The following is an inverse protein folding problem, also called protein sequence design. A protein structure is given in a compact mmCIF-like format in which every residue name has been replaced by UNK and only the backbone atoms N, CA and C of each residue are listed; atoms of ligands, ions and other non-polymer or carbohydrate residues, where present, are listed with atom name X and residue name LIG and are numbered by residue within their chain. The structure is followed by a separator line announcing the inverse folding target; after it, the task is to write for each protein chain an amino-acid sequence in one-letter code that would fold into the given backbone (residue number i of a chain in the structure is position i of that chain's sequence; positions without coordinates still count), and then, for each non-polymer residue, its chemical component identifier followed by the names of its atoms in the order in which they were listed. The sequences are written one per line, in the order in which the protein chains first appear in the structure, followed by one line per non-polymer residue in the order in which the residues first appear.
data_IF_468813085647
#
_entry.id   IF_468813085647
#
_cell.length_a   1.000
_cell.length_b   1.000
_cell.length_c   1.000
_cell.angle_alpha   90.00
_cell.angle_beta   90.00
_cell.angle_gamma   90.00
#
_symmetry.space_group_name_H-M   'P 1'
#
loop_
_entity.id
_entity.type
_entity.pdbx_description
1 polymer ?
#
# COMPACT_ATOMS: atom_id res chain seq x y z
N UNK A 1 20.13 -50.48 4.88
CA UNK A 1 19.82 -49.14 4.70
C UNK A 1 18.42 -48.73 4.90
N UNK A 2 17.82 -48.26 5.71
CA UNK A 2 16.66 -48.13 6.28
C UNK A 2 15.91 -47.30 4.78
N UNK A 3 15.12 -47.81 3.86
CA UNK A 3 14.24 -47.26 2.67
C UNK A 3 13.46 -46.06 3.21
N UNK A 4 12.94 -46.09 4.43
CA UNK A 4 11.83 -45.09 4.87
C UNK A 4 11.98 -43.84 5.19
N UNK A 5 11.26 -42.87 4.36
CA UNK A 5 11.83 -41.09 4.23
C UNK A 5 11.89 -40.48 2.99
N UNK A 6 12.39 -41.43 1.79
CA UNK A 6 12.95 -41.09 0.47
C UNK A 6 11.60 -40.27 -0.34
N UNK A 7 9.95 -40.78 -0.46
CA UNK A 7 8.83 -40.43 -0.58
C UNK A 7 8.62 -39.26 -0.49
N UNK A 8 7.92 -39.30 1.41
CA UNK A 8 7.46 -37.87 1.71
C UNK A 8 8.37 -37.27 2.17
N UNK A 9 9.61 -37.15 2.46
CA UNK A 9 10.34 -36.25 2.65
C UNK A 9 11.22 -35.71 1.57
N UNK A 10 10.96 -36.86 0.16
CA UNK A 10 11.61 -35.81 -1.03
C UNK A 10 10.16 -34.89 -1.69
N UNK A 11 8.62 -35.31 -0.95
CA UNK A 11 7.52 -34.51 -1.54
C UNK A 11 7.96 -33.03 -0.76
N UNK A 12 8.15 -33.09 0.75
CA UNK A 12 8.18 -32.15 1.16
C UNK A 12 9.38 -30.85 0.99
N UNK A 13 10.30 -31.50 0.57
CA UNK A 13 11.58 -30.66 0.00
C UNK A 13 10.94 -30.40 -1.47
N UNK A 14 10.18 -31.05 -2.11
CA UNK A 14 9.94 -30.12 -3.43
C UNK A 14 9.25 -29.32 -3.48
N UNK A 15 7.96 -29.50 -2.68
CA UNK A 15 7.39 -28.69 -2.17
C UNK A 15 7.92 -27.04 -1.41
N UNK A 16 8.71 -27.28 -0.68
CA UNK A 16 9.41 -26.44 0.16
C UNK A 16 10.23 -25.52 -0.75
N UNK A 17 10.71 -25.91 -2.43
CA UNK A 17 11.38 -25.54 -3.15
C UNK A 17 10.51 -24.64 -3.86
N UNK A 18 9.04 -25.47 -4.33
CA UNK A 18 8.28 -24.54 -4.77
C UNK A 18 7.50 -23.17 -4.12
N UNK A 19 7.35 -23.51 -3.15
CA UNK A 19 7.53 -22.61 -2.05
C UNK A 19 8.17 -21.29 -1.77
N UNK A 20 9.43 -21.73 -1.41
CA UNK A 20 10.87 -20.43 -1.27
C UNK A 20 11.15 -19.84 -2.72
N UNK A 21 11.04 -20.65 -4.07
CA UNK A 21 11.73 -20.50 -4.86
C UNK A 21 10.54 -20.22 -6.09
N UNK A 22 9.86 -20.16 -5.86
CA UNK A 22 8.60 -20.20 -6.79
C UNK A 22 8.74 -21.13 -8.13
N UNK A 23 9.74 -21.91 -8.19
CA UNK A 23 9.54 -23.06 -9.52
C UNK A 23 8.79 -23.87 -9.93
N UNK A 24 8.53 -24.56 -10.94
CA UNK A 24 7.45 -25.28 -11.42
C UNK A 24 7.92 -26.45 -10.19
N UNK A 25 7.13 -27.07 -10.18
CA UNK A 25 7.07 -28.42 -9.33
C UNK A 25 7.79 -29.63 -10.18
N UNK A 26 7.99 -29.82 -11.30
CA UNK A 26 8.70 -30.84 -12.74
C UNK A 26 10.47 -30.30 -12.07
N UNK A 27 10.20 -28.91 -12.13
CA UNK A 27 12.26 -28.67 -11.92
C UNK A 27 12.44 -28.58 -9.82
N UNK A 28 11.98 -28.49 -9.38
CA UNK A 28 11.32 -28.76 -7.90
C UNK A 28 11.96 -30.55 -7.97
N UNK A 29 11.21 -31.47 -8.45
CA UNK A 29 11.77 -32.72 -8.31
C UNK A 29 13.11 -33.38 -9.05
N UNK A 30 12.85 -32.69 -9.86
CA UNK A 30 14.27 -32.54 -10.80
C UNK A 30 15.96 -32.37 -9.62
N UNK A 31 15.63 -31.00 -9.49
CA UNK A 31 16.22 -30.87 -8.30
C UNK A 31 17.00 -31.69 -7.21
N UNK A 32 15.50 -32.24 -6.35
CA UNK A 32 15.69 -32.94 -5.44
C UNK A 32 15.92 -34.49 -5.72
N UNK A 33 15.59 -35.08 -6.88
CA UNK A 33 16.46 -36.53 -7.43
C UNK A 33 18.07 -36.02 -7.52
N UNK A 34 18.28 -34.67 -8.38
CA UNK A 34 19.41 -34.67 -8.31
C UNK A 34 20.84 -34.69 -7.09
N UNK A 35 19.86 -33.97 -6.27
CA UNK A 35 20.85 -34.16 -4.61
C UNK A 35 20.47 -35.02 -3.77
N UNK A 36 19.08 -35.67 -3.80
CA UNK A 36 18.74 -36.88 -3.42
C UNK A 36 18.04 -38.01 -4.04
N UNK A 37 18.78 -38.97 -4.95
CA UNK A 37 18.96 -39.71 -5.74
C UNK A 37 17.53 -41.02 -5.02
N UNK A 38 17.01 -41.21 -5.88
CA UNK A 38 15.38 -42.06 -5.25
C UNK A 38 14.45 -41.59 -4.61
N UNK A 39 14.23 -40.34 -4.47
CA UNK A 39 13.42 -39.18 -3.94
C UNK A 39 12.11 -38.99 -4.97
N UNK A 40 11.00 -38.50 -4.55
CA UNK A 40 9.32 -38.90 -4.95
C UNK A 40 9.68 -39.60 -6.18
N UNK A 41 9.05 -40.77 -6.11
CA UNK A 41 9.42 -41.89 -6.69
C UNK A 41 7.81 -42.27 -7.35
N UNK A 42 7.07 -42.40 -6.76
CA UNK A 42 5.52 -42.74 -7.84
C UNK A 42 5.19 -41.73 -8.41
N UNK A 43 4.18 -41.74 -8.96
CA UNK A 43 3.41 -40.84 -9.73
C UNK A 43 2.34 -40.13 -8.81
N UNK A 44 1.46 -40.45 -7.86
CA UNK A 44 0.91 -39.81 -6.71
C UNK A 44 1.65 -38.87 -5.84
N UNK A 45 3.26 -39.11 -5.78
CA UNK A 45 3.82 -37.98 -5.38
C UNK A 45 4.43 -36.83 -5.80
N UNK A 46 4.66 -37.19 -6.88
CA UNK A 46 4.75 -36.33 -8.54
C UNK A 46 3.35 -34.99 -8.23
N UNK A 47 2.14 -35.85 -8.57
CA UNK A 47 0.75 -35.19 -8.45
C UNK A 47 0.84 -34.50 -7.47
N UNK A 48 1.55 -34.94 -6.12
CA UNK A 48 0.99 -34.39 -4.43
C UNK A 48 1.80 -32.51 -5.52
N UNK A 49 3.00 -32.92 -5.49
CA UNK A 49 3.73 -31.22 -5.81
C UNK A 49 3.01 -30.67 -6.83
N UNK A 50 2.46 -31.39 -8.20
CA UNK A 50 2.16 -30.24 -9.19
C UNK A 50 0.30 -29.61 -8.65
N UNK A 51 -0.08 -30.16 -7.89
CA UNK A 51 -1.13 -29.92 -6.98
C UNK A 51 -1.24 -29.04 -6.47
N UNK A 52 -0.02 -28.82 -5.48
CA UNK A 52 0.77 -27.97 -4.21
C UNK A 52 1.09 -26.81 -5.55
N UNK A 53 2.01 -27.11 -6.21
CA UNK A 53 2.42 -25.63 -7.55
C UNK A 53 1.33 -25.42 -7.49
N UNK A 54 0.02 -25.66 -8.30
CA UNK A 54 -1.23 -25.16 -9.17
C UNK A 54 -1.99 -24.49 -8.02
N UNK A 55 -1.96 -24.82 -6.68
CA UNK A 55 -2.34 -24.21 -5.66
C UNK A 55 -1.45 -22.91 -5.36
N UNK A 56 -0.45 -23.02 -5.04
CA UNK A 56 0.39 -22.25 -4.34
C UNK A 56 0.75 -21.02 -5.38
N UNK A 57 0.88 -21.09 -6.99
CA UNK A 57 2.21 -20.12 -7.03
C UNK A 57 0.89 -19.04 -7.57
N UNK A 58 -0.12 -19.06 -8.15
CA UNK A 58 -1.11 -18.22 -8.57
C UNK A 58 -1.33 -16.89 -7.34
N UNK A 59 -0.92 -17.44 -6.20
CA UNK A 59 -0.89 -16.69 -5.00
C UNK A 59 -0.38 -15.59 -4.84
N UNK A 60 1.45 -15.98 -5.27
CA UNK A 60 2.28 -15.60 -5.30
C UNK A 60 2.46 -14.33 -5.62
N UNK A 61 1.67 -14.01 -7.12
CA UNK A 61 1.65 -12.86 -7.78
C UNK A 61 1.69 -11.90 -7.13
N UNK A 62 2.35 -10.84 -7.46
CA UNK A 62 2.03 -9.06 -6.70
C UNK A 62 1.73 -8.24 -7.72
N UNK A 63 2.00 -8.15 -9.01
CA UNK A 63 1.96 -7.69 -9.65
C UNK A 63 0.82 -8.38 -11.15
N UNK A 64 -0.25 -7.90 -11.24
CA UNK A 64 -1.02 -8.50 -12.83
C UNK A 64 -0.32 -8.08 -13.74
N UNK A 65 -0.06 -9.61 -14.79
CA UNK A 65 0.10 -9.98 -15.95
C UNK A 65 -0.30 -10.67 -16.63
N UNK A 66 -0.22 -10.71 -18.19
CA UNK A 66 -1.20 -11.57 -19.18
C UNK A 66 -0.91 -13.16 -18.78
N UNK A 67 0.44 -13.18 -18.33
CA UNK A 67 0.56 -14.45 -17.50
C UNK A 67 0.02 -15.07 -16.79
N UNK A 68 -0.17 -13.98 -15.77
CA UNK A 68 -0.94 -14.68 -14.50
C UNK A 68 -2.54 -14.82 -14.70
N UNK A 69 -3.10 -14.77 -15.61
CA UNK A 69 -4.46 -14.65 -16.14
C UNK A 69 -4.53 -16.52 -16.64
N UNK A 70 -3.29 -16.30 -16.77
CA UNK A 70 -3.07 -18.03 -17.70
C UNK A 70 -2.48 -19.53 -16.50
N UNK A 71 -2.52 -18.84 -15.09
CA UNK A 71 -2.18 -19.95 -14.08
C UNK A 71 -3.63 -20.88 -13.29
N UNK A 72 -4.42 -20.39 -13.50
CA UNK A 72 -5.50 -20.76 -12.85
C UNK A 72 -6.67 -20.63 -14.03
N UNK A 73 -7.51 -21.51 -14.02
CA UNK A 73 -8.68 -21.37 -14.95
C UNK A 73 -9.45 -21.32 -13.90
N UNK A 74 -9.51 -20.87 -12.24
CA UNK A 74 -10.80 -20.27 -11.46
C UNK A 74 -10.57 -19.44 -11.18
N UNK A 75 -12.52 -18.69 -11.88
CA UNK A 75 -12.22 -17.00 -11.64
C UNK A 75 -12.48 -16.62 -10.36
N UNK A 76 -12.01 -16.91 -9.20
CA UNK A 76 -11.33 -16.40 -7.90
C UNK A 76 -10.28 -16.13 -8.35
N UNK A 77 -9.50 -16.55 -8.24
CA UNK A 77 -7.79 -16.80 -8.28
C UNK A 77 -7.08 -15.80 -9.50
N UNK A 78 -7.92 -15.95 -10.59
CA UNK A 78 -7.80 -15.24 -11.95
C UNK A 78 -7.80 -13.37 -11.41
N UNK A 79 -8.82 -13.35 -10.80
CA UNK A 79 -9.22 -11.73 -11.17
C UNK A 79 -7.96 -10.89 -10.50
N UNK A 80 -7.50 -9.45 -10.63
CA UNK A 80 -6.85 -8.89 -9.67
C UNK A 80 -6.88 -7.76 -9.14
N UNK A 81 -8.13 -8.38 -8.05
CA UNK A 81 -8.67 -6.75 -7.70
C UNK A 81 -8.00 -6.58 -6.47
N UNK A 82 -8.60 -5.52 -5.48
CA UNK A 82 -8.10 -4.98 -4.06
C UNK A 82 -8.51 -6.47 -3.25
N UNK A 83 -9.80 -6.59 -2.99
CA UNK A 83 -9.90 -7.94 -2.36
C UNK A 83 -9.28 -9.31 -2.43
N UNK A 84 -9.21 -9.50 -3.72
CA UNK A 84 -8.84 -10.47 -4.54
C UNK A 84 -7.50 -10.99 -3.97
N UNK A 85 -6.06 -10.03 -4.09
CA UNK A 85 -4.92 -9.37 -3.99
C UNK A 85 -4.93 -9.67 -2.43
N UNK A 86 -5.94 -9.59 -1.37
CA UNK A 86 -5.67 -9.46 0.22
C UNK A 86 -5.63 -10.77 0.32
N UNK A 87 -6.39 -11.60 0.00
CA UNK A 87 -6.97 -12.78 -0.63
C UNK A 87 -5.87 -13.89 -0.53
N UNK A 88 -4.66 -13.54 -1.76
CA UNK A 88 -3.93 -14.03 -1.98
C UNK A 88 -2.80 -13.82 -1.22
N UNK A 89 -2.37 -13.28 -0.70
CA UNK A 89 -1.84 -12.32 0.18
C UNK A 89 -1.87 -12.82 1.43
N UNK A 90 -2.92 -13.38 1.99
CA UNK A 90 -2.70 -13.54 3.48
C UNK A 90 -2.88 -15.26 3.22
N UNK A 91 -2.88 -16.00 2.34
CA UNK A 91 -2.71 -17.41 1.66
C UNK A 91 -0.70 -17.61 1.55
N UNK A 92 -0.11 -16.16 1.59
CA UNK A 92 1.24 -16.50 1.47
C UNK A 92 2.32 -15.61 2.05
N UNK A 93 1.67 -14.78 3.20
CA UNK A 93 2.30 -14.15 4.72
C UNK A 93 2.20 -15.05 5.77
N UNK A 94 2.92 -15.21 6.65
CA UNK A 94 2.90 -15.36 7.90
C UNK A 94 3.39 -14.93 9.07
N UNK A 95 3.50 -15.49 10.46
CA UNK A 95 3.73 -14.80 11.67
C UNK A 95 3.09 -13.16 11.31
N UNK A 96 4.29 -12.39 12.08
CA UNK A 96 3.66 -10.87 12.32
C UNK A 96 3.64 -10.68 10.96
N UNK A 97 3.77 -10.41 9.66
CA UNK A 97 3.68 -9.96 8.60
C UNK A 97 2.00 -10.31 7.90
N UNK A 98 1.86 -11.81 8.05
CA UNK A 98 0.13 -11.95 8.00
C UNK A 98 -0.30 -10.98 8.80
N UNK A 99 -0.29 -11.00 9.78
CA UNK A 99 -1.00 -10.27 10.80
C UNK A 99 -1.18 -8.56 11.00
N UNK A 100 0.00 -8.03 10.06
CA UNK A 100 0.00 -6.51 10.03
C UNK A 100 -0.70 -6.17 8.65
N UNK A 101 -0.43 -7.52 7.98
CA UNK A 101 -1.09 -6.75 6.15
C UNK A 101 -2.15 -7.39 5.44
N UNK A 102 -2.57 -7.97 6.60
CA UNK A 102 -4.02 -8.83 6.62
C UNK A 102 -5.31 -7.93 5.77
N UNK A 103 -5.47 -6.58 5.83
CA UNK A 103 -6.20 -5.72 5.69
C UNK A 103 -5.41 -4.52 4.30
N UNK A 104 -4.27 -4.52 4.62
CA UNK A 104 -3.37 -3.67 3.58
C UNK A 104 -2.51 -4.26 2.46
N UNK A 105 -2.36 -3.90 1.38
CA UNK A 105 -1.51 -4.86 0.54
C UNK A 105 -0.02 -4.49 0.37
N UNK A 106 0.66 -5.43 1.18
CA UNK A 106 1.96 -5.10 1.97
C UNK A 106 3.00 -4.42 0.28
N UNK A 107 3.01 -4.89 -0.32
CA UNK A 107 3.74 -4.31 -1.77
C UNK A 107 3.54 -2.79 -1.40
N UNK A 108 2.72 -2.11 -1.39
CA UNK A 108 1.82 -0.50 -1.52
C UNK A 108 2.61 0.03 0.23
N UNK A 109 2.87 -1.28 1.42
CA UNK A 109 3.49 -0.33 2.51
C UNK A 109 5.18 -0.72 1.81
N UNK A 110 5.61 -1.31 1.18
CA UNK A 110 6.90 -1.58 1.19
C UNK A 110 7.54 -0.32 0.38
N UNK A 111 6.59 -0.32 -1.24
CA UNK A 111 7.30 0.84 -2.31
C UNK A 111 6.96 2.24 -1.07
N UNK A 112 6.03 2.59 -0.59
CA UNK A 112 5.41 3.68 0.50
C UNK A 112 6.76 4.04 1.50
N UNK A 113 7.33 2.91 2.45
CA UNK A 113 8.28 3.14 3.07
C UNK A 113 9.34 3.54 2.45
N UNK A 114 9.71 3.16 1.49
CA UNK A 114 10.76 2.61 0.52
C UNK A 114 10.92 4.44 0.15
N UNK A 115 9.87 4.78 -0.06
CA UNK A 115 9.98 6.65 -0.77
C UNK A 115 10.20 6.76 0.65
N UNK A 116 9.47 7.17 1.88
CA UNK A 116 9.92 7.57 2.88
C UNK A 116 11.36 7.46 3.22
N UNK A 117 11.64 6.32 3.40
CA UNK A 117 13.62 5.92 3.46
C UNK A 117 13.79 6.70 2.76
N UNK A 118 14.07 7.05 0.91
CA UNK A 118 14.86 7.65 0.48
C UNK A 118 14.88 9.28 0.68
N UNK A 119 13.56 9.71 0.77
CA UNK A 119 13.52 11.08 1.70
C UNK A 119 14.09 11.40 3.48
N UNK A 120 14.24 10.43 4.17
CA UNK A 120 14.49 10.41 5.60
C UNK A 120 12.99 10.74 6.17
N UNK A 121 12.27 10.53 5.83
CA UNK A 121 10.65 10.53 6.21
C UNK A 121 10.24 9.40 6.76
N UNK A 122 10.95 8.56 7.27
CA UNK A 122 10.71 6.85 7.54
C UNK A 122 10.17 7.13 9.18
N UNK A 123 10.50 7.87 9.87
CA UNK A 123 9.87 7.70 11.12
C UNK A 123 8.00 7.43 11.08
N UNK A 124 8.20 6.11 11.30
CA UNK A 124 7.16 5.10 11.32
C UNK A 124 5.62 5.70 11.59
N UNK A 125 6.02 6.19 12.28
CA UNK A 125 4.43 7.11 13.28
C UNK A 125 3.52 6.29 13.91
N UNK A 126 3.94 5.31 14.50
CA UNK A 126 2.94 3.79 15.13
C UNK A 126 2.89 2.90 14.09
N UNK A 127 3.16 2.90 13.22
CA UNK A 127 3.02 2.05 11.29
C UNK A 127 4.34 0.70 11.28
N UNK A 128 5.44 1.17 12.11
CA UNK A 128 6.68 -0.02 12.16
C UNK A 128 5.58 -1.44 12.58
N UNK A 129 5.13 -2.15 11.54
CA UNK A 129 4.40 -3.45 12.08
C UNK A 129 5.92 -4.33 12.80
N UNK A 130 6.93 -3.75 12.81
CA UNK A 130 8.44 -4.50 13.68
C UNK A 130 7.94 -4.06 14.90
N UNK A 131 7.58 -3.08 15.33
CA UNK A 131 8.03 -2.91 16.45
C UNK A 131 6.29 -3.11 17.78
N UNK A 132 5.49 -3.17 17.30
CA UNK A 132 4.16 -3.83 18.03
C UNK A 132 3.81 -5.28 17.50
N UNK A 133 3.37 -6.05 17.91
CA UNK A 133 3.11 -7.35 17.99
C UNK A 133 1.69 -7.48 17.33
N UNK A 134 0.74 -6.11 17.48
CA UNK A 134 -0.76 -6.22 16.95
C UNK A 134 -0.41 -5.01 15.89
N UNK A 135 -1.68 -5.65 14.95
CA UNK A 135 -1.74 -5.03 13.43
C UNK A 135 -1.53 -3.43 13.63
N UNK A 136 -1.19 -2.87 13.02
CA UNK A 136 -0.79 -1.32 13.19
C UNK A 136 -2.02 -0.95 12.24
N UNK A 137 -2.74 -1.48 11.52
CA UNK A 137 -3.76 -0.99 10.77
C UNK A 137 -5.38 -1.00 12.19
N UNK A 138 -4.74 -1.58 13.16
CA UNK A 138 -6.29 -1.38 14.54
C UNK A 138 -6.37 -0.29 15.18
N UNK A 139 -4.97 0.76 15.01
CA UNK A 139 -4.63 2.09 15.56
C UNK A 139 -5.78 3.01 14.62
N UNK A 140 -5.57 2.58 13.08
CA UNK A 140 -6.44 3.63 12.28
C UNK A 140 -7.80 4.11 12.67
N UNK A 141 -8.12 4.97 12.52
CA UNK A 141 -9.47 5.64 12.54
C UNK A 141 -10.50 5.33 12.18
N UNK A 142 -10.41 5.00 10.78
CA UNK A 142 -11.24 3.80 9.57
C UNK A 142 -11.16 2.29 10.73
N UNK A 143 -10.22 1.85 11.74
CA UNK A 143 -10.52 0.74 11.91
C UNK A 143 -11.40 1.08 13.23
N UNK A 144 -11.04 1.95 13.91
CA UNK A 144 -11.18 2.77 15.67
C UNK A 144 -13.46 3.05 15.83
N UNK A 145 -13.50 3.44 14.28
CA UNK A 145 -14.99 4.15 13.95
C UNK A 145 -15.89 2.72 14.08
N UNK A 146 -15.52 1.78 12.68
CA UNK A 146 -16.11 0.46 12.60
C UNK A 146 -16.23 -0.34 13.84
N UNK A 147 -15.21 -0.26 14.72
CA UNK A 147 -15.28 -1.11 16.22
C UNK A 147 -15.83 -0.84 17.17
N UNK A 148 -16.17 0.55 17.35
CA UNK A 148 -17.14 0.97 18.11
C UNK A 148 -18.12 0.92 18.53
N UNK A 149 -19.31 0.24 18.96
CA UNK A 149 -20.36 0.00 19.12
C UNK A 149 -21.02 1.01 18.69
N UNK A 150 -22.62 0.45 17.58
CA UNK A 150 -23.40 1.88 17.41
C UNK A 150 -24.15 2.03 18.88
N UNK A 151 -24.45 3.64 18.92
CA UNK A 151 -25.07 4.14 19.57
C UNK A 151 -26.23 3.35 20.40
N UNK A 152 -26.69 3.50 21.61
CA UNK A 152 -27.35 2.99 22.29
C UNK A 152 -28.95 3.90 21.87
N UNK A 153 -30.09 2.48 21.20
CA UNK A 153 -31.19 3.22 20.86
C UNK A 153 -31.98 3.65 21.74
N UNK A 154 -31.41 4.29 22.38
CA UNK A 154 -32.15 5.42 23.37
C UNK A 154 -31.70 6.61 23.64
N UNK A 155 -30.83 6.42 22.56
CA UNK A 155 -30.01 8.17 23.04
C UNK A 155 -31.05 8.62 21.51
N UNK A 156 -31.52 9.90 21.77
CA UNK A 156 -32.43 10.75 20.82
C UNK A 156 -31.25 10.96 19.46
N UNK A 157 -31.63 10.63 17.94
CA UNK A 157 -31.56 10.56 17.11
C UNK A 157 -30.95 12.29 16.94
N UNK A 158 -30.01 13.41 16.84
CA UNK A 158 -29.64 14.46 16.71
C UNK A 158 -29.46 14.44 15.17
N UNK A 159 -30.98 14.72 15.11
CA UNK A 159 -31.65 15.05 13.36
C UNK A 159 -30.51 16.18 13.10
N UNK A 160 -29.17 16.14 12.60
CA UNK A 160 -28.81 17.16 11.59
C UNK A 160 -29.26 17.58 10.60
N UNK A 161 -29.83 18.55 10.61
CA UNK A 161 -30.55 19.53 9.65
C UNK A 161 -29.33 19.33 7.97
N UNK A 162 -30.11 18.42 7.15
CA UNK A 162 -29.13 18.10 6.06
C UNK A 162 -29.95 19.03 5.17
N UNK A 163 -29.60 20.73 5.20
CA UNK A 163 -30.18 21.63 3.87
C UNK A 163 -28.61 21.70 3.50
N UNK A 164 -27.73 21.49 2.78
CA UNK A 164 -26.45 21.84 2.15
C UNK A 164 -26.30 21.00 0.44
N UNK A 165 -27.31 21.71 -0.20
CA UNK A 165 -27.34 21.23 -2.07
C UNK A 165 -25.88 21.39 -2.05
N UNK A 166 -25.44 20.18 -2.71
CA UNK A 166 -24.18 20.38 -3.90
C UNK A 166 -23.46 21.09 -4.49
N UNK A 167 -23.01 22.37 -2.94
CA UNK A 167 -22.24 23.27 -3.55
C UNK A 167 -20.29 23.40 -3.34
N UNK A 168 -19.97 23.42 -4.26
CA UNK A 168 -19.02 23.01 -4.76
C UNK A 168 -17.83 23.45 -2.81
N UNK A 169 -17.23 22.81 -2.29
CA UNK A 169 -16.94 23.41 -1.31
C UNK A 169 -15.68 23.74 -0.83
N UNK A 170 -15.30 24.92 -0.12
CA UNK A 170 -14.25 25.85 0.00
C UNK A 170 -12.97 24.84 0.18
N UNK A 171 -12.13 24.53 -0.85
CA UNK A 171 -10.93 23.74 -0.21
C UNK A 171 -10.50 23.76 1.22
N UNK A 172 -10.51 22.42 1.99
CA UNK A 172 -10.41 22.92 2.88
C UNK A 172 -8.52 23.21 3.73
N UNK A 173 -8.26 24.15 4.06
CA UNK A 173 -7.37 24.92 5.08
C UNK A 173 -6.52 23.67 6.07
N UNK A 174 -6.04 22.33 6.01
CA UNK A 174 -5.09 21.84 6.64
C UNK A 174 -4.33 21.61 7.23
N UNK A 175 -3.72 22.98 6.99
CA UNK A 175 -2.54 23.52 7.66
C UNK A 175 -2.55 25.02 8.42
N UNK A 176 -1.89 25.49 9.17
CA UNK A 176 -1.79 26.72 9.69
C UNK A 176 -1.30 27.15 8.64
N UNK A 177 -1.49 28.67 8.12
CA UNK A 177 -0.74 29.49 7.84
C UNK A 177 0.58 29.73 7.62
N UNK A 178 1.53 29.74 8.93
CA UNK A 178 2.75 29.72 9.48
C UNK A 178 3.62 28.57 9.48
N UNK A 179 2.82 27.14 10.22
CA UNK A 179 3.53 26.45 9.65
C UNK A 179 3.72 26.11 8.09
N UNK A 180 2.71 26.55 7.09
CA UNK A 180 2.57 26.12 5.90
C UNK A 180 3.85 26.99 5.26
N UNK A 181 4.42 28.69 5.56
CA UNK A 181 5.46 29.25 5.57
C UNK A 181 6.68 28.50 5.78
N UNK A 182 6.92 28.34 7.19
CA UNK A 182 7.72 27.82 7.37
C UNK A 182 8.20 25.86 6.40
N UNK A 183 7.42 25.64 6.23
CA UNK A 183 7.57 24.22 5.36
C UNK A 183 8.10 24.50 3.93
N UNK A 184 7.45 25.60 3.73
CA UNK A 184 7.72 26.00 1.98
C UNK A 184 9.18 26.53 2.20
N UNK A 185 9.84 27.65 3.65
CA UNK A 185 11.19 27.69 3.09
C UNK A 185 11.92 27.05 3.68
N UNK A 186 11.32 25.73 4.28
CA UNK A 186 12.57 24.39 4.61
C UNK A 186 12.47 23.66 3.01
N UNK A 187 11.44 23.52 2.50
CA UNK A 187 11.19 22.91 1.10
C UNK A 187 12.79 23.85 0.57
N UNK A 188 12.17 24.86 0.22
CA UNK A 188 13.35 25.57 -0.88
C UNK A 188 14.69 25.57 -0.57
N UNK A 189 14.84 25.63 0.53
CA UNK A 189 16.29 25.60 1.25
C UNK A 189 16.87 24.44 0.94
N UNK A 190 16.57 22.97 1.11
CA UNK A 190 16.81 21.84 0.72
C UNK A 190 16.99 21.34 -0.56
N UNK A 191 15.64 22.24 -1.28
CA UNK A 191 16.08 22.06 -3.05
C UNK A 191 17.30 22.19 -3.22
N UNK A 192 17.82 23.75 -2.85
CA UNK A 192 18.82 24.72 -2.92
C UNK A 192 20.07 23.92 -2.49
N UNK A 193 20.28 23.70 -1.51
CA UNK A 193 21.32 22.56 -0.89
C UNK A 193 21.87 20.97 -0.79
N UNK A 194 20.96 20.74 -1.69
CA UNK A 194 20.94 19.39 -2.08
C UNK A 194 21.12 18.34 -0.65
N UNK A 195 20.91 19.34 0.48
CA UNK A 195 21.27 18.75 2.12
C UNK A 195 20.13 18.16 2.46
N UNK A 196 19.73 16.89 2.60
CA UNK A 196 19.05 15.78 3.43
C UNK A 196 20.17 15.33 4.17
N UNK A 197 20.06 15.01 5.62
CA UNK A 197 20.69 14.41 6.42
C UNK A 197 21.24 12.72 6.02
N UNK A 198 22.53 12.42 5.90
CA UNK A 198 22.84 10.91 5.76
C UNK A 198 22.44 10.84 4.04
N UNK A 199 22.82 11.50 3.57
CA UNK A 199 22.36 10.92 1.96
C UNK A 199 20.64 10.73 1.34
N UNK A 200 19.94 11.25 2.27
CA UNK A 200 18.68 11.19 1.43
C UNK A 200 18.72 12.29 0.41
N UNK A 201 17.34 12.07 -0.23
CA UNK A 201 17.04 13.37 -1.40
C UNK A 201 16.14 13.82 -0.57
N UNK A 202 15.32 15.42 -1.10
CA UNK A 202 14.90 16.37 -0.44
C UNK A 202 13.40 15.74 -0.98
N UNK A 203 12.25 15.79 -0.09
CA UNK A 203 10.92 15.18 0.02
C UNK A 203 10.43 15.75 -1.58
N UNK A 204 11.00 16.87 -2.28
CA UNK A 204 10.29 17.40 -3.10
C UNK A 204 10.78 16.75 -5.04
N UNK A 205 11.72 15.69 -4.27
CA UNK A 205 12.09 14.76 -5.30
C UNK A 205 11.21 13.42 -5.19
N UNK A 206 10.70 13.22 -4.18
CA UNK A 206 9.31 12.65 -4.58
C UNK A 206 8.04 12.76 -5.21
N UNK A 207 7.94 13.81 -5.22
CA UNK A 207 6.68 15.02 -5.56
C UNK A 207 6.80 14.61 -6.83
N UNK A 208 8.05 15.08 -7.65
CA UNK A 208 8.87 15.61 -8.79
C UNK A 208 8.51 13.65 -9.28
N UNK A 209 8.63 12.71 -8.55
CA UNK A 209 8.61 11.21 -9.06
C UNK A 209 7.13 10.97 -9.12
N UNK A 210 6.38 11.76 -8.35
CA UNK A 210 4.59 11.19 -8.37
C UNK A 210 4.36 11.90 -9.29
N UNK A 211 4.43 13.20 -9.96
CA UNK A 211 4.08 13.90 -11.35
C UNK A 211 4.40 13.63 -12.46
N UNK A 212 5.67 12.79 -12.52
CA UNK A 212 5.82 12.26 -13.94
C UNK A 212 5.25 11.54 -14.48
N UNK A 213 5.09 11.43 -15.88
CA UNK A 213 4.23 10.51 -16.64
C UNK A 213 5.14 9.18 -16.71
N UNK A 214 4.69 8.45 -16.03
CA UNK A 214 4.63 7.08 -16.03
C UNK A 214 4.69 5.98 -16.92
N UNK A 215 3.70 6.47 -17.84
CA UNK A 215 3.71 6.00 -19.53
C UNK A 215 4.36 6.56 -20.64
N UNK A 216 5.04 7.69 -20.18
CA UNK A 216 6.17 8.05 -21.00
C UNK A 216 7.36 8.04 -20.98
N UNK A 217 7.65 7.43 -19.44
CA UNK A 217 8.91 6.83 -19.22
C UNK A 217 10.14 6.75 -20.16
N UNK A 218 11.47 7.44 -20.55
CA UNK A 218 12.87 6.35 -21.16
C UNK A 218 12.54 5.42 -21.55
N UNK A 219 12.96 5.10 -22.17
CA UNK A 219 12.65 3.35 -22.82
C UNK A 219 13.97 2.46 -21.73
N UNK A 220 15.16 2.60 -21.11
CA UNK A 220 15.77 2.37 -20.39
C UNK A 220 15.02 2.16 -19.06
N UNK A 221 14.51 3.20 -18.35
CA UNK A 221 13.62 3.35 -17.43
C UNK A 221 12.54 2.20 -17.65
N UNK A 222 11.44 2.13 -18.26
CA UNK A 222 10.48 1.74 -18.82
C UNK A 222 10.98 0.15 -19.08
N UNK A 223 11.82 -0.57 -19.57
CA UNK A 223 12.68 -1.49 -19.34
C UNK A 223 13.04 -1.96 -18.28
N UNK A 224 13.38 -1.01 -17.32
CA UNK A 224 13.94 -1.91 -16.07
C UNK A 224 12.87 -1.85 -14.86
N UNK A 225 11.78 -1.07 -14.77
CA UNK A 225 10.72 -1.20 -14.24
C UNK A 225 9.72 -2.64 -14.40
N UNK A 226 9.66 -2.91 -15.75
CA UNK A 226 8.79 -3.64 -16.29
C UNK A 226 10.13 -5.31 -16.23
N UNK A 227 11.32 -5.14 -15.93
CA UNK A 227 11.99 -5.92 -15.74
C UNK A 227 11.67 -6.75 -13.74
N UNK A 228 11.74 -5.20 -13.37
CA UNK A 228 12.10 -5.46 -11.78
C UNK A 228 10.53 -6.05 -11.61
N UNK A 229 9.35 -5.48 -12.01
CA UNK A 229 8.20 -5.95 -12.23
C UNK A 229 7.83 -7.21 -12.10
N UNK A 230 8.41 -7.75 -13.27
CA UNK A 230 8.15 -9.41 -13.59
C UNK A 230 9.04 -10.46 -12.56
N UNK A 231 10.45 -10.03 -12.20
CA UNK A 231 11.10 -10.59 -11.34
C UNK A 231 10.66 -10.84 -10.02
N UNK A 232 10.20 -9.78 -9.49
CA UNK A 232 8.92 -9.83 -7.71
C UNK A 232 7.79 -10.74 -8.22
N UNK A 233 7.29 -10.94 -9.54
CA UNK A 233 6.26 -11.98 -9.56
C UNK A 233 7.18 -13.49 -9.42
N UNK A 234 8.27 -13.56 -10.23
CA UNK A 234 8.49 -14.82 -10.43
C UNK A 234 9.61 -15.31 -9.06
N UNK A 235 10.06 -14.42 -8.85
CA UNK A 235 11.21 -14.57 -7.53
C UNK A 235 10.87 -13.98 -6.46
N UNK A 236 10.73 -14.72 -5.23
CA UNK A 236 10.51 -14.49 -3.40
C UNK A 236 11.86 -13.04 -3.28
N UNK A 237 13.28 -13.25 -3.79
CA UNK A 237 14.18 -12.67 -3.25
C UNK A 237 13.73 -11.45 -4.12
N UNK A 238 13.27 -11.03 -5.07
CA UNK A 238 13.26 -10.05 -5.88
C UNK A 238 12.27 -8.84 -5.04
N UNK A 239 11.71 -9.40 -4.30
CA UNK A 239 10.74 -8.51 -3.43
C UNK A 239 11.59 -7.45 -2.77
N UNK A 240 13.29 -8.07 -2.20
CA UNK A 240 14.09 -7.31 -1.56
C UNK A 240 14.67 -6.27 -2.74
N UNK A 241 14.45 -5.85 -3.75
CA UNK A 241 15.07 -5.41 -4.87
C UNK A 241 14.25 -3.89 -4.15
N UNK A 242 13.14 -3.77 -3.96
CA UNK A 242 12.71 -2.75 -3.32
C UNK A 242 13.08 -2.08 -2.26
N UNK A 243 13.81 -2.83 -1.16
CA UNK A 243 14.70 -1.94 -0.51
C UNK A 243 16.25 -1.55 -0.68
N UNK A 244 16.29 -1.90 -1.91
CA UNK A 244 17.65 -1.12 -2.35
C UNK A 244 17.27 -0.43 -3.62
N UNK A 245 16.06 -0.30 -4.56
CA UNK A 245 16.08 0.82 -5.55
C UNK A 245 16.34 2.22 -4.70
N UNK A 246 16.61 3.06 -5.55
CA UNK A 246 17.30 4.33 -5.20
C UNK A 246 16.34 5.31 -6.13
N UNK A 247 16.08 5.43 -7.40
CA UNK A 247 15.44 5.76 -8.72
C UNK A 247 13.60 5.91 -7.33
N UNK A 248 13.51 7.44 -7.01
CA UNK A 248 12.20 7.45 -7.08
C UNK A 248 10.75 7.16 -7.89
N UNK A 249 11.68 7.83 -9.25
CA UNK A 249 10.36 7.11 -10.77
C UNK A 249 9.79 5.58 -10.52
N UNK A 250 11.08 4.92 -10.32
CA UNK A 250 10.92 3.16 -10.56
C UNK A 250 9.69 3.06 -9.19
N UNK A 251 9.89 3.57 -8.33
CA UNK A 251 9.11 3.33 -7.40
C UNK A 251 7.58 3.50 -7.11
N UNK A 252 7.53 4.94 -7.58
CA UNK A 252 6.40 5.62 -7.96
C UNK A 252 5.40 4.81 -9.23
N UNK A 253 6.74 4.60 -10.04
CA UNK A 253 5.74 3.99 -11.33
C UNK A 253 5.73 2.39 -11.20
N UNK A 254 6.18 1.73 -9.74
CA UNK A 254 5.57 0.38 -9.46
C UNK A 254 4.06 0.48 -8.84
N UNK A 255 3.98 1.98 -8.09
CA UNK A 255 3.06 1.92 -7.12
C UNK A 255 1.95 2.05 -8.17
N UNK A 256 2.04 2.64 -8.86
CA UNK A 256 0.91 3.25 -10.22
C UNK A 256 0.71 1.61 -10.73
N UNK A 257 1.33 1.27 -10.86
CA UNK A 257 1.37 -0.17 -12.04
C UNK A 257 0.73 -0.90 -11.08
N UNK A 258 0.91 -1.01 -10.01
CA UNK A 258 0.05 -1.56 -9.10
C UNK A 258 -1.58 -1.42 -9.01
N UNK A 259 -1.60 -0.05 -8.47
CA UNK A 259 -2.93 0.51 -8.62
C UNK A 259 -3.38 0.45 -9.91
N UNK A 260 -3.18 0.80 -10.81
CA UNK A 260 -3.86 0.94 -12.22
C UNK A 260 -4.22 -0.30 -13.18
N UNK A 261 -3.76 -1.16 -12.76
CA UNK A 261 -3.85 -2.73 -12.81
C UNK A 261 -4.65 -3.86 -12.07
N UNK A 262 -5.30 -2.88 -10.91
CA UNK A 262 -6.55 -3.22 -10.28
C UNK A 262 -7.46 -3.62 -11.49
N UNK A 263 -8.30 -4.93 -11.19
CA UNK A 263 -9.59 -5.18 -12.34
C UNK A 263 -10.39 -3.94 -11.89
N UNK A 264 -10.83 -3.72 -10.83
CA UNK A 264 -11.65 -2.58 -10.69
C UNK A 264 -10.72 -1.94 -9.84
N UNK A 265 -11.12 -0.02 -10.30
CA UNK A 265 -10.88 1.00 -9.20
C UNK A 265 -10.96 0.65 -7.40
N UNK A 266 -9.92 0.91 -6.46
CA UNK A 266 -10.49 1.01 -5.34
C UNK A 266 -11.89 1.78 -4.92
N UNK A 267 -11.82 3.42 -5.62
CA UNK A 267 -12.91 4.13 -4.99
C UNK A 267 -13.87 3.64 -6.43
N UNK A 268 -14.81 2.96 -6.44
CA UNK A 268 -15.94 3.06 -7.57
C UNK A 268 -16.64 4.31 -7.93
N UNK A 269 -17.65 4.34 -8.91
CA UNK A 269 -18.79 5.23 -9.13
C UNK A 269 -19.81 5.38 -8.09
N UNK A 270 -19.99 4.38 -7.52
CA UNK A 270 -21.10 4.27 -5.94
C UNK A 270 -20.15 4.94 -5.07
N UNK A 271 -19.04 4.59 -4.90
CA UNK A 271 -18.15 5.11 -3.80
C UNK A 271 -17.94 6.70 -3.86
N UNK A 272 -17.33 7.46 -5.29
CA UNK A 272 -17.71 8.25 -5.63
C UNK A 272 -18.88 9.21 -5.32
N UNK A 273 -19.54 8.24 -5.29
CA UNK A 273 -21.57 9.32 -5.38
C UNK A 273 -21.53 9.47 -3.63
N UNK A 274 -21.46 8.55 -2.59
CA UNK A 274 -21.56 8.32 -1.64
C UNK A 274 -20.47 9.97 -0.89
N UNK A 275 -19.26 9.68 -1.53
CA UNK A 275 -18.27 10.32 -1.08
C UNK A 275 -18.54 12.03 -1.42
N UNK A 276 -19.15 12.26 -2.59
CA UNK A 276 -19.62 14.11 -3.34
C UNK A 276 -21.19 14.18 -2.47
N UNK A 277 -21.52 12.85 -2.05
CA UNK A 277 -22.88 13.36 -1.48
C UNK A 277 -22.49 13.60 0.28
N UNK A 278 -21.39 13.25 0.74
CA UNK A 278 -21.51 13.42 1.99
C UNK A 278 -20.25 14.20 2.47
N UNK A 279 -19.34 14.62 1.76
CA UNK A 279 -17.72 15.05 1.69
C UNK A 279 -17.68 16.03 3.18
N UNK A 280 -18.44 16.91 3.45
CA UNK A 280 -18.24 17.47 4.65
C UNK A 280 -18.43 16.53 6.27
N UNK A 281 -18.86 15.15 6.36
CA UNK A 281 -18.91 14.18 7.45
C UNK A 281 -18.12 12.85 6.58
N UNK A 282 -16.74 12.90 7.35
CA UNK A 282 -15.97 12.02 7.45
C UNK A 282 -16.36 10.74 8.02
N UNK A 283 -16.99 11.01 8.79
CA UNK A 283 -17.12 9.61 9.77
C UNK A 283 -18.73 8.70 8.56
N UNK A 284 -19.56 9.44 8.21
CA UNK A 284 -20.53 9.11 7.37
C UNK A 284 -19.93 8.30 6.46
N UNK A 285 -19.27 8.95 5.69
CA UNK A 285 -18.71 7.78 4.44
C UNK A 285 -17.90 7.01 5.23
N UNK A 286 -17.27 7.21 5.89
CA UNK A 286 -16.40 6.18 6.48
C UNK A 286 -17.20 4.86 7.11
N UNK A 287 -18.41 5.03 7.22
CA UNK A 287 -19.68 4.00 7.79
C UNK A 287 -20.05 3.41 6.78
N UNK A 288 -19.73 4.18 5.10
CA UNK A 288 -20.69 3.78 3.71
C UNK A 288 -19.90 3.17 2.59
N UNK A 289 -18.39 3.27 2.89
CA UNK A 289 -17.52 2.67 2.19
C UNK A 289 -17.17 1.41 2.77
N UNK A 290 -16.53 0.83 1.93
CA UNK A 290 -15.88 -0.88 2.15
C UNK A 290 -14.66 -0.50 3.24
N UNK A 291 -14.13 -1.49 4.02
CA UNK A 291 -12.84 -1.60 5.32
C UNK A 291 -11.69 -1.32 4.31
N UNK A 292 -11.72 -2.49 3.16
CA UNK A 292 -9.92 -2.70 2.81
C UNK A 292 -10.00 -1.35 1.67
N UNK A 293 -11.09 -0.50 1.25
CA UNK A 293 -10.89 0.55 0.45
C UNK A 293 -10.06 1.42 1.32
N UNK A 294 -11.18 1.97 2.25
CA UNK A 294 -10.59 3.03 3.34
C UNK A 294 -9.32 2.73 4.53
N UNK A 295 -8.90 1.40 4.75
CA UNK A 295 -7.68 0.87 4.95
C UNK A 295 -6.46 1.42 3.98
N UNK A 296 -6.62 1.13 2.86
CA UNK A 296 -5.85 1.71 1.86
C UNK A 296 -5.95 3.07 1.56
N UNK A 297 -6.85 3.89 1.53
CA UNK A 297 -6.77 5.26 1.48
C UNK A 297 -6.30 6.19 2.91
N UNK A 298 -6.49 5.41 4.25
CA UNK A 298 -6.03 5.83 5.24
C UNK A 298 -4.44 6.12 5.27
N UNK A 299 -3.72 4.31 4.83
CA UNK A 299 -2.48 4.57 4.68
C UNK A 299 -1.74 5.18 3.90
N UNK A 300 -2.22 5.45 2.73
CA UNK A 300 -1.60 6.47 1.50
C UNK A 300 -1.95 7.78 2.01
N UNK A 301 -3.01 8.38 2.84
CA UNK A 301 -3.28 9.94 3.21
C UNK A 301 -1.68 9.92 4.82
N UNK A 302 -1.32 8.92 5.26
CA UNK A 302 -0.69 8.75 6.40
C UNK A 302 0.99 8.68 5.65
N UNK A 303 0.83 8.72 4.16
CA UNK A 303 2.33 7.96 3.22
C UNK A 303 2.49 9.80 2.85
N UNK A 304 1.24 10.53 3.05
CA UNK A 304 1.49 11.68 2.28
C UNK A 304 1.58 13.10 3.34
N UNK A 305 1.06 12.72 4.28
CA UNK A 305 1.29 13.81 5.88
C UNK A 305 2.49 13.56 5.99
N UNK A 306 3.57 12.32 6.18
CA UNK A 306 4.74 12.14 6.58
C UNK A 306 5.97 12.89 5.51
N UNK A 307 5.73 12.91 4.48
CA UNK A 307 6.52 13.87 3.65
C UNK A 307 6.61 15.18 3.97
N UNK A 308 7.80 15.42 4.61
CA UNK A 308 8.33 16.98 4.88
C UNK A 308 9.48 16.82 4.63
N UNK A 309 10.38 18.26 4.59
CA UNK A 309 9.65 19.41 4.16
C UNK A 309 8.64 19.14 3.05
N UNK A 310 7.67 19.62 2.89
CA UNK A 310 7.25 19.61 1.38
C UNK A 310 5.64 20.33 1.67
N UNK A 311 5.84 21.68 0.83
CA UNK A 311 4.67 22.30 0.78
C UNK A 311 3.12 22.12 0.16
N UNK A 312 2.11 22.53 1.03
CA UNK A 312 0.67 21.94 0.94
C UNK A 312 0.28 21.95 -0.62
N UNK A 313 0.48 22.65 -1.60
CA UNK A 313 0.27 22.37 -2.97
C UNK A 313 0.68 21.06 -4.26
N UNK A 314 2.10 20.48 -2.85
CA UNK A 314 2.92 19.33 -3.87
C UNK A 314 2.45 18.59 -3.25
N UNK A 315 1.34 18.37 -2.28
CA UNK A 315 1.04 17.09 -1.32
C UNK A 315 -0.48 16.78 -2.18
N UNK A 316 -1.20 18.13 -2.40
CA UNK A 316 -2.54 18.40 -2.86
C UNK A 316 -2.09 17.54 -4.63
N UNK A 317 -1.23 18.11 -4.85
CA UNK A 317 -0.87 17.01 -6.45
C UNK A 317 -0.66 15.74 -6.90
N UNK A 318 0.34 15.43 -5.36
CA UNK A 318 0.30 13.18 -5.03
C UNK A 318 -1.06 13.25 -4.84
N UNK A 319 -2.29 14.04 -4.50
CA UNK A 319 -3.46 13.42 -3.58
C UNK A 319 -3.96 13.35 -4.84
N UNK A 320 -4.14 14.45 -5.53
CA UNK A 320 -4.97 14.54 -7.09
C UNK A 320 -3.78 13.07 -8.26
N UNK A 321 -2.91 12.72 -7.82
CA UNK A 321 -2.42 11.57 -8.54
C UNK A 321 -3.12 10.15 -7.87
N UNK A 322 -3.01 10.56 -7.18
CA UNK A 322 -3.56 8.83 -6.19
C UNK A 322 -4.66 8.53 -6.12
N UNK A 323 -5.74 9.68 -6.38
CA UNK A 323 -7.10 10.10 -6.64
C UNK A 323 -7.22 9.29 -7.91
N UNK A 324 -6.40 9.42 -9.30
CA UNK A 324 -6.37 9.21 -10.77
C UNK A 324 -6.43 7.64 -10.61
N UNK A 325 -5.19 7.31 -9.85
CA UNK A 325 -5.03 5.82 -9.81
C UNK A 325 -6.52 5.10 -9.23
N UNK A 326 -6.78 5.38 -7.79
CA UNK A 326 -7.69 5.02 -7.32
C UNK A 326 -8.89 4.54 -7.58
N UNK A 327 -9.09 6.05 -8.51
CA UNK A 327 -10.57 5.68 -9.51
C UNK A 327 -10.74 5.60 -11.29
N UNK A 328 -9.16 4.95 -11.25
CA UNK A 328 -8.94 4.81 -12.70
C UNK A 328 -9.78 5.99 -13.71
N UNK A 329 -9.30 6.87 -13.32
CA UNK A 329 -9.48 8.05 -13.95
C UNK A 329 -8.57 8.87 -14.36
N UNK A 330 -8.35 9.94 -15.45
CA UNK A 330 -7.38 10.96 -15.82
C UNK A 330 -7.81 12.08 -14.57
N UNK A 331 -6.87 12.63 -13.42
CA UNK A 331 -6.97 13.85 -13.38
C UNK A 331 -5.85 15.12 -13.36
N UNK A 332 -6.70 16.17 -13.86
CA UNK A 332 -5.07 17.19 -13.91
C UNK A 332 -4.17 17.64 -12.51
N UNK A 333 -3.33 17.11 -13.10
CA UNK A 333 -2.16 17.63 -12.43
C UNK A 333 -0.77 18.15 -12.56
N UNK A 334 -0.84 18.96 -12.04
CA UNK A 334 0.55 20.42 -12.56
C UNK A 334 0.45 20.56 -13.86
N UNK A 335 -1.25 21.07 -14.15
CA UNK A 335 -1.17 21.14 -15.99
C UNK A 335 -1.57 20.04 -16.55
N UNK A 336 -1.10 18.59 -16.43
CA UNK A 336 -0.89 17.50 -17.07
C UNK A 336 -2.43 16.81 -16.68
N UNK A 337 -3.28 15.82 -17.83
CA UNK A 337 -4.14 14.82 -16.91
C UNK A 337 -3.03 13.84 -17.17
N UNK A 338 -3.37 12.72 -16.22
CA UNK A 338 -2.49 11.65 -15.46
C UNK A 338 -3.48 10.95 -15.37
N UNK A 339 -3.11 9.65 -15.07
CA UNK A 339 -2.29 9.02 -16.05
C UNK A 339 -2.25 9.32 -17.46
N UNK A 340 -1.36 9.09 -18.81
CA UNK A 340 -1.54 9.28 -19.58
C UNK A 340 -1.36 7.38 -20.66
N UNK A 341 -1.87 7.60 -21.36
CA UNK A 341 -1.65 6.07 -22.20
C UNK A 341 -2.54 4.67 -21.78
N UNK A 342 -3.77 5.10 -21.07
CA UNK A 342 -4.65 4.42 -19.98
C UNK A 342 -5.90 4.62 -20.57
N UNK A 343 -6.44 3.46 -21.33
CA UNK A 343 -8.26 3.72 -21.51
C UNK A 343 -8.87 4.80 -20.69
N UNK A 344 -8.14 5.52 -19.21
CA UNK A 344 -9.21 5.80 -18.25
C UNK A 344 -10.17 6.75 -18.52
N UNK A 345 -11.22 7.43 -18.63
CA UNK A 345 -12.55 8.59 -18.57
C UNK A 345 -11.40 9.91 -17.68
N UNK A 346 -11.68 10.52 -18.40
CA UNK A 346 -11.11 12.21 -17.06
C UNK A 346 -12.31 12.14 -16.15
N UNK A 347 -11.91 12.44 -15.13
CA UNK A 347 -12.78 12.71 -13.79
C UNK A 347 -13.04 13.95 -14.12
N UNK A 348 -14.55 14.42 -13.65
CA UNK A 348 -14.90 15.98 -13.84
C UNK A 348 -14.73 16.47 -12.21
N UNK A 349 -13.83 17.68 -12.90
CA UNK A 349 -13.57 18.59 -12.11
C UNK A 349 -13.63 18.92 -10.45
N UNK A 350 -15.66 19.01 -10.63
CA UNK A 350 -16.35 19.42 -9.33
C UNK A 350 -15.84 18.14 -8.64
N UNK A 351 -16.43 16.80 -9.08
CA UNK A 351 -16.25 15.44 -8.16
C UNK A 351 -14.66 15.49 -7.81
N UNK A 352 -13.74 15.90 -8.87
CA UNK A 352 -12.32 15.92 -7.77
C UNK A 352 -11.81 16.70 -6.85
N UNK A 353 -12.60 18.01 -7.08
CA UNK A 353 -12.90 18.99 -5.84
C UNK A 353 -13.53 18.56 -4.72
N UNK A 354 -14.63 17.66 -4.85
CA UNK A 354 -15.24 17.53 -3.77
C UNK A 354 -14.14 15.39 -3.00
N UNK A 355 -13.66 14.83 -3.41
CA UNK A 355 -12.91 13.87 -3.39
C UNK A 355 -11.60 14.43 -2.33
N UNK A 356 -10.88 15.74 -3.20
CA UNK A 356 -9.92 15.75 -2.79
C UNK A 356 -10.06 16.43 -1.27
N UNK A 357 -11.61 17.30 -0.96
CA UNK A 357 -12.16 18.25 -0.58
C UNK A 357 -12.44 16.45 1.28
N UNK A 358 -12.62 15.66 0.74
CA UNK A 358 -13.23 14.54 1.41
C UNK A 358 -11.36 13.90 2.14
N UNK A 359 -10.59 13.56 0.90
CA UNK A 359 -9.19 13.47 1.55
C UNK A 359 -8.50 14.05 2.48
N UNK A 360 -8.53 15.47 2.42
CA UNK A 360 -8.19 16.80 3.49
C UNK A 360 -8.72 16.60 4.69
N UNK A 361 -10.21 16.73 4.78
CA UNK A 361 -10.74 16.45 6.37
C UNK A 361 -10.30 15.32 6.66
N UNK A 362 -10.38 14.08 5.95
CA UNK A 362 -9.58 12.69 6.93
C UNK A 362 -8.05 13.42 7.09
N UNK A 363 -7.25 14.04 6.65
CA UNK A 363 -5.94 13.97 7.22
C UNK A 363 -6.33 15.25 8.32
N UNK A 364 -7.38 16.10 8.29
CA UNK A 364 -7.01 17.01 9.53
C UNK A 364 -7.41 15.97 11.03
N UNK A 365 -8.63 15.03 10.43
CA UNK A 365 -9.06 14.36 11.77
C UNK A 365 -7.60 13.04 11.80
N UNK A 366 -6.89 12.85 10.66
CA UNK A 366 -5.53 12.00 11.46
C UNK A 366 -4.82 12.59 12.22
N UNK A 367 -4.83 13.67 12.19
CA UNK A 367 -3.44 14.59 12.89
C UNK A 367 -4.46 15.19 14.25
N UNK A 368 -5.13 14.93 14.06
CA UNK A 368 -6.67 15.62 15.55
C UNK A 368 -5.90 14.36 16.53
N UNK A 369 -6.20 12.90 16.14
CA UNK A 369 -6.05 11.72 16.19
C UNK A 369 -4.89 11.29 17.16
N UNK A 370 -3.40 11.19 15.90
CA UNK A 370 -1.88 11.83 16.68
C UNK A 370 -1.78 12.49 18.04
N UNK A 371 -2.46 13.65 17.95
CA UNK A 371 -2.72 14.57 19.54
C UNK A 371 -3.02 14.30 20.54
N UNK A 372 -4.76 13.32 20.26
CA UNK A 372 -5.26 12.87 21.25
C UNK A 372 -4.60 11.20 21.35
N UNK A 373 -3.67 10.93 21.52
CA UNK A 373 -3.32 9.12 21.76
C UNK A 373 -4.52 8.38 22.73
N UNK A 374 -4.92 7.50 22.04
CA UNK A 374 -6.02 6.55 23.31
C UNK A 374 -5.06 5.93 24.52
N UNK A 375 -5.81 6.02 25.56
CA UNK A 375 -5.12 4.84 26.90
C UNK A 375 -4.20 3.68 25.71
N UNK A 376 -4.30 3.38 25.24
CA UNK A 376 -4.01 1.81 24.53
C UNK A 376 -2.38 2.47 24.04
N UNK A 377 -2.22 3.53 23.62
CA UNK A 377 -0.83 4.24 22.94
C UNK A 377 -0.27 4.48 23.71
N UNK A 378 -0.69 5.11 25.39
CA UNK A 378 1.00 5.81 26.41
C UNK A 378 1.09 4.53 27.39
N UNK A 379 0.99 3.12 26.49
CA UNK A 379 2.34 1.84 26.65
C UNK A 379 2.90 1.84 25.94
N UNK A 380 3.56 2.81 25.09
CA UNK A 380 4.93 3.30 24.57
C UNK A 380 5.86 4.40 25.10
N UNK A 381 6.32 3.75 26.93
CA UNK A 381 7.17 4.16 27.50
C UNK A 381 8.41 4.27 26.61
N UNK A 382 8.88 5.20 25.93
CA UNK A 382 10.24 5.52 26.02
C UNK A 382 11.18 5.12 26.82
N UNK A 383 12.19 4.43 26.05
CA UNK A 383 12.93 4.01 27.35
C UNK A 383 13.22 5.27 28.76
N UNK A 384 12.91 4.98 29.32
CA UNK A 384 13.55 6.51 30.23
C UNK A 384 15.33 5.76 30.74
N UNK A 385 15.30 6.83 29.98
CA UNK A 385 17.66 6.89 30.38
C UNK A 385 17.37 6.43 31.98
N UNK A 386 18.16 5.40 32.72
CA UNK A 386 18.40 4.61 33.76
C UNK A 386 19.31 6.03 34.05
N UNK A 387 18.56 7.22 35.33
CA UNK A 387 19.23 7.80 35.89
C UNK A 387 20.05 6.88 36.93
N UNK A 388 21.29 6.37 36.04
CA UNK A 388 22.67 5.87 37.69
C UNK A 388 22.59 6.58 38.54
N UNK A 389 22.11 6.05 39.61
CA UNK A 389 22.41 6.66 40.86
C UNK A 389 24.28 6.84 40.97
N UNK A 390 24.61 7.68 41.09
CA UNK A 390 26.08 8.13 41.91
C UNK A 390 25.88 7.45 43.21
N UNK A 391 26.50 6.03 43.88
CA UNK A 391 26.91 6.04 45.17
C UNK A 391 27.68 6.87 45.55
N UNK A 392 27.55 7.53 46.70
CA UNK A 392 28.74 7.95 47.59
C UNK A 392 29.20 7.27 48.58
#
# INVERSE_FOLDING_TARGET
MLKNGLGRTGVLIACYLVYSMRVRANDAIRLVRKKRPKSVQTSGQILCVQQFEHYLLPQTVVFSSKETLNLTKDKMTSEFTLKQYLYRQRATLHGLEERAFRELPKIVYCLCERLLKLCGCHQSAGMDFRVKNKPFYKSFMVYRIRKSKPPDPTTPEEVVNELDNGTALPMVEWRDPVEEDIERNLETVTRITGTSSNGSIPAVQIHEAFTVDHGCLPGDRMKYLKDLRNDINQRTEAFEKINKEMDPVILTGLLFEWLECLKKPVLDIEDLSIIVGRAHNVESCILALTMEDLILLEYLLHFVTRLRPLAAHKKVDILKRLLASLTHQTVMVSGRCLPTRKDFHRLRDGTCSQVINFMLRMIVELQRDIIKPSKDDVDVVVPRRLRIKAWK
#
